data_IF_185582416375
#
_entry.id   IF_185582416375
#
_cell.length_a   1.000
_cell.length_b   1.000
_cell.length_c   1.000
_cell.angle_alpha   90.00
_cell.angle_beta   90.00
_cell.angle_gamma   90.00
#
_symmetry.space_group_name_H-M   'P 1'
#
loop_
_entity.id
_entity.type
_entity.pdbx_description
1 polymer ?
#
# COMPACT_ATOMS: atom_id res chain seq x y z
N UNK A 1 -7.69 -14.64 -21.43
CA UNK A 1 -7.55 -13.54 -20.37
C UNK A 1 -9.03 -13.47 -19.44
N UNK A 2 -8.67 -13.60 -18.63
CA UNK A 2 -9.65 -13.61 -17.75
C UNK A 2 -10.36 -12.37 -17.20
N UNK A 3 -11.93 -12.08 -16.95
CA UNK A 3 -12.31 -10.69 -16.65
C UNK A 3 -11.34 -10.34 -14.90
N UNK A 4 -10.79 -11.53 -14.43
CA UNK A 4 -10.04 -11.08 -13.04
C UNK A 4 -9.07 -10.33 -12.98
N UNK A 5 -8.12 -10.70 -13.83
CA UNK A 5 -7.07 -9.94 -14.04
C UNK A 5 -6.61 -8.42 -14.38
N UNK A 6 -7.58 -8.03 -15.37
CA UNK A 6 -8.05 -6.69 -15.67
C UNK A 6 -8.26 -5.77 -14.34
N UNK A 7 -9.46 -6.08 -13.54
CA UNK A 7 -9.57 -5.81 -12.48
C UNK A 7 -8.26 -5.77 -10.94
N UNK A 8 -7.71 -6.54 -11.35
CA UNK A 8 -6.64 -6.98 -10.43
C UNK A 8 -5.82 -5.67 -10.89
N UNK A 9 -5.36 -5.59 -12.09
CA UNK A 9 -4.02 -4.39 -12.37
C UNK A 9 -4.92 -3.22 -12.10
N UNK A 10 -6.30 -2.64 -12.23
CA UNK A 10 -6.71 -1.60 -11.78
C UNK A 10 -6.60 -1.25 -10.76
N UNK A 11 -6.93 -2.30 -9.79
CA UNK A 11 -6.58 -1.68 -8.29
C UNK A 11 -5.39 -1.41 -7.99
N UNK A 12 -4.40 -1.83 -8.49
CA UNK A 12 -2.62 -1.40 -8.21
C UNK A 12 -2.38 -0.19 -8.67
N UNK A 13 -2.61 0.12 -9.96
CA UNK A 13 -2.58 1.34 -10.85
C UNK A 13 -3.87 2.68 -9.83
N UNK A 14 -4.37 2.40 -9.21
CA UNK A 14 -5.60 3.42 -8.62
C UNK A 14 -4.31 3.73 -7.03
N UNK A 15 -3.19 3.52 -6.44
CA UNK A 15 -2.69 3.98 -5.55
C UNK A 15 -1.81 5.31 -6.27
N UNK A 16 -1.74 6.42 -5.81
CA UNK A 16 -0.56 7.51 -6.20
C UNK A 16 0.60 7.06 -6.00
N UNK A 17 1.73 7.97 -6.93
CA UNK A 17 3.26 7.33 -6.29
C UNK A 17 3.62 7.39 -4.59
N UNK A 18 2.83 8.17 -3.92
CA UNK A 18 3.49 8.43 -2.97
C UNK A 18 3.09 7.42 -1.75
N UNK A 19 1.47 6.89 -2.22
CA UNK A 19 1.30 5.91 -1.63
C UNK A 19 1.79 4.19 -2.03
N UNK A 20 1.83 4.25 -3.26
CA UNK A 20 3.08 3.22 -3.70
C UNK A 20 4.40 2.95 -3.01
N UNK A 21 4.93 4.40 -3.11
CA UNK A 21 6.57 4.36 -1.91
C UNK A 21 5.96 3.55 -0.88
N UNK A 22 4.74 4.09 -0.10
CA UNK A 22 5.03 3.96 1.32
C UNK A 22 4.49 2.18 1.42
N UNK A 23 3.72 1.97 0.63
CA UNK A 23 2.75 0.63 0.15
C UNK A 23 4.30 -0.68 0.23
N UNK A 24 5.12 -0.17 -0.66
CA UNK A 24 6.85 -0.78 -0.99
C UNK A 24 7.53 -1.08 0.61
N UNK A 25 7.80 0.07 1.50
CA UNK A 25 8.27 0.48 2.52
C UNK A 25 7.15 -0.73 3.70
N UNK A 26 5.72 -0.74 3.74
CA UNK A 26 4.90 -1.85 4.14
C UNK A 26 5.32 -3.01 3.90
N UNK A 27 5.48 -3.24 2.59
CA UNK A 27 5.73 -4.70 2.21
C UNK A 27 7.06 -5.31 2.69
N UNK A 28 8.35 -4.52 2.72
CA UNK A 28 9.71 -4.40 3.06
C UNK A 28 9.24 -4.75 4.74
N UNK A 29 8.11 -4.31 5.24
CA UNK A 29 8.20 -4.80 7.15
C UNK A 29 8.39 -3.47 7.81
N UNK A 30 8.60 -2.48 6.81
CA UNK A 30 8.74 -1.30 8.03
C UNK A 30 7.68 -0.95 8.84
N UNK A 31 7.72 -0.02 9.75
CA UNK A 31 6.93 0.45 10.96
C UNK A 31 6.36 1.88 10.15
N UNK A 32 5.14 2.68 10.60
CA UNK A 32 5.12 3.99 10.10
C UNK A 32 5.60 4.52 10.62
N UNK A 33 6.92 4.27 11.65
CA UNK A 33 7.29 5.47 12.54
C UNK A 33 9.27 5.02 11.40
N UNK A 34 9.55 4.19 10.69
CA UNK A 34 10.37 3.79 10.37
C UNK A 34 10.25 4.42 8.79
N UNK A 35 8.97 4.54 8.45
CA UNK A 35 8.23 5.06 7.10
C UNK A 35 8.27 6.77 7.03
N UNK A 36 8.12 7.07 8.40
CA UNK A 36 8.06 8.57 8.37
C UNK A 36 9.28 8.99 8.39
N UNK A 37 10.71 9.00 9.14
CA UNK A 37 11.93 8.90 9.07
C UNK A 37 12.46 8.79 7.56
N UNK A 38 12.08 7.40 7.15
CA UNK A 38 12.67 7.70 5.71
C UNK A 38 12.05 8.20 4.32
N UNK A 39 10.83 8.88 4.51
CA UNK A 39 10.19 9.62 3.59
C UNK A 39 10.17 10.91 4.04
N UNK A 40 10.65 11.38 5.63
CA UNK A 40 10.71 13.01 6.16
C UNK A 40 8.85 13.14 6.11
N UNK A 41 8.24 12.37 7.30
CA UNK A 41 6.63 12.59 6.89
C UNK A 41 6.86 12.44 8.66
N UNK A 42 5.31 12.55 9.39
CA UNK A 42 5.03 12.23 10.32
C UNK A 42 4.91 11.10 10.60
N UNK A 43 4.64 10.31 11.70
CA UNK A 43 3.75 9.22 11.71
C UNK A 43 2.17 9.40 11.52
N UNK A 44 1.67 10.36 11.80
CA UNK A 44 0.10 11.09 11.43
C UNK A 44 0.34 10.64 9.94
N UNK A 45 1.22 11.56 9.03
CA UNK A 45 0.72 11.72 8.06
C UNK A 45 0.90 10.36 7.10
N UNK A 46 1.79 9.16 7.73
CA UNK A 46 2.13 7.74 7.25
C UNK A 46 0.84 6.80 7.23
N UNK A 47 0.37 7.40 8.64
CA UNK A 47 -0.85 6.55 9.17
C UNK A 47 -2.22 6.86 8.39
N UNK A 48 -2.33 8.38 7.50
CA UNK A 48 -3.25 8.90 6.49
C UNK A 48 -3.00 8.04 5.12
N UNK A 49 -1.43 8.12 4.78
CA UNK A 49 -1.47 7.27 3.57
C UNK A 49 -1.62 5.99 3.74
N UNK A 50 -1.38 5.24 5.07
CA UNK A 50 -1.97 3.58 5.31
C UNK A 50 -3.26 3.21 4.97
N UNK A 51 -4.44 4.19 5.81
CA UNK A 51 -5.55 4.13 5.94
C UNK A 51 -6.37 4.28 4.28
N UNK A 52 -5.54 5.46 3.52
CA UNK A 52 -5.94 5.51 1.64
C UNK A 52 -5.59 4.74 1.05
N UNK A 53 -4.12 4.14 1.32
CA UNK A 53 -4.21 2.69 0.62
C UNK A 53 -4.80 1.39 0.66
N UNK A 54 -5.20 1.36 2.28
CA UNK A 54 -6.13 -0.16 2.43
C UNK A 54 -7.71 0.19 2.10
N UNK A 55 -7.71 1.41 2.07
CA UNK A 55 -9.49 1.96 1.32
C UNK A 55 -9.37 1.12 -0.30
N UNK A 56 -7.85 1.74 -0.85
CA UNK A 56 -7.97 1.34 -2.54
C UNK A 56 -7.74 0.50 -2.96
N UNK A 57 -7.20 -0.78 -2.16
CA UNK A 57 -6.82 -1.79 -1.91
C UNK A 57 -7.80 -2.75 -1.24
N UNK A 58 -9.00 -2.23 -0.95
CA UNK A 58 -10.13 -3.04 -0.56
C UNK A 58 -9.51 -3.83 0.53
N UNK A 59 -8.55 -3.40 1.27
CA UNK A 59 -8.07 -4.54 2.40
C UNK A 59 -8.40 -3.49 3.96
N UNK A 60 -8.29 -4.19 5.37
CA UNK A 60 -8.49 -3.86 6.67
C UNK A 60 -7.04 -3.70 7.25
N UNK A 61 -6.40 -5.16 6.72
CA UNK A 61 -5.18 -4.49 7.59
C UNK A 61 -3.87 -4.82 6.56
N UNK A 62 -2.81 -4.43 8.00
CA UNK A 62 -1.67 -4.32 7.20
C UNK A 62 -1.33 -6.16 6.23
N UNK A 63 -1.67 -7.43 7.07
CA UNK A 63 -1.02 -8.56 6.63
C UNK A 63 -1.55 -8.46 5.63
N UNK A 64 -3.06 -8.27 5.29
CA UNK A 64 -3.88 -8.45 3.60
C UNK A 64 -3.16 -8.08 2.59
N UNK A 65 -2.89 -6.55 3.01
CA UNK A 65 -2.44 -5.37 2.11
C UNK A 65 -0.77 -5.62 1.17
N UNK A 66 -0.16 -6.39 2.22
CA UNK A 66 1.48 -7.14 1.84
C UNK A 66 0.72 -8.41 1.36
N UNK A 67 0.16 -9.23 1.46
CA UNK A 67 -0.17 -10.26 0.89
C UNK A 67 -0.72 -10.29 -0.67
N UNK A 68 -1.80 -9.03 -0.68
CA UNK A 68 -2.14 -8.38 -1.73
C UNK A 68 -1.13 -8.10 -2.78
N UNK A 69 -0.77 -7.02 -2.29
CA UNK A 69 0.97 -6.48 -2.68
C UNK A 69 1.93 -7.31 -3.38
N UNK A 70 2.22 -8.58 -2.87
CA UNK A 70 3.38 -9.29 -3.62
C UNK A 70 2.62 -10.10 -4.32
N UNK A 71 0.92 -10.39 -4.22
CA UNK A 71 0.43 -11.44 -5.23
C UNK A 71 0.70 -10.32 -6.88
N UNK A 72 1.41 -9.29 -6.65
CA UNK A 72 1.01 -8.59 -8.08
C UNK A 72 2.48 -8.78 -8.82
N UNK A 73 3.73 -9.71 -8.11
CA UNK A 73 5.39 -9.45 -8.83
C UNK A 73 5.03 -11.46 -9.20
#
# INVERSE_FOLDING_TARGET
MRVDDAAFESVFTSLSKRETEVMELIARGESNGQIAQRLFLSEKTVKNHVNRIYAKLGVDSRVSAIGLWRSRT
#
